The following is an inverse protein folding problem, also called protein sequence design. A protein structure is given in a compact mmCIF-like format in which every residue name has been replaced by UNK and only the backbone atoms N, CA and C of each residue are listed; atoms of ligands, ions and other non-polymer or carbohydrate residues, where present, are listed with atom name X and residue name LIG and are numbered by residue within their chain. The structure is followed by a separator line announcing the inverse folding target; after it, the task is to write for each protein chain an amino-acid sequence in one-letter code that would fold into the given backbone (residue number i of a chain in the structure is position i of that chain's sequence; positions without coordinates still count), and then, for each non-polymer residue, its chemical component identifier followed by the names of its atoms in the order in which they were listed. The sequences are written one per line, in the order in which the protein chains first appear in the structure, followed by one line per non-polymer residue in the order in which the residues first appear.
data_IF_047841111039
#
_entry.id   IF_047841111039
#
_cell.length_a   1.000
_cell.length_b   1.000
_cell.length_c   1.000
_cell.angle_alpha   90.00
_cell.angle_beta   90.00
_cell.angle_gamma   90.00
#
_symmetry.space_group_name_H-M   'P 1'
#
loop_
_entity.id
_entity.type
_entity.pdbx_description
1 polymer ?
#
# COMPACT_ATOMS: atom_id res chain seq x y z
N UNK A 1 1.74 34.61 6.10
CA UNK A 1 2.70 34.12 5.79
C UNK A 1 3.03 32.59 4.59
N UNK A 2 3.97 32.95 3.88
CA UNK A 2 4.00 31.93 2.67
C UNK A 2 5.02 30.78 3.98
N UNK A 3 6.05 30.78 4.50
CA UNK A 3 7.27 30.85 4.77
C UNK A 3 6.71 29.37 5.15
N UNK A 4 5.62 29.35 6.27
CA UNK A 4 4.94 27.85 7.20
C UNK A 4 4.13 27.41 6.22
N UNK A 5 3.64 26.96 4.81
CA UNK A 5 3.78 26.44 3.83
C UNK A 5 4.27 25.46 3.22
N UNK A 6 5.66 25.65 3.28
CA UNK A 6 6.69 25.15 2.42
C UNK A 6 7.37 24.42 4.20
N UNK A 7 7.52 25.09 5.74
CA UNK A 7 8.09 24.48 6.51
C UNK A 7 7.38 23.42 7.17
N UNK A 8 5.94 23.41 6.62
CA UNK A 8 4.85 22.51 6.95
C UNK A 8 4.29 21.11 5.65
N UNK A 9 5.17 21.49 4.93
CA UNK A 9 5.01 20.79 3.40
C UNK A 9 5.36 19.37 3.74
N UNK A 10 4.28 18.17 3.79
CA UNK A 10 4.94 16.81 3.67
C UNK A 10 5.72 16.42 2.62
N UNK A 11 6.41 15.79 2.82
CA UNK A 11 6.99 14.72 2.10
C UNK A 11 6.01 13.71 1.32
N UNK A 12 6.40 13.48 0.24
CA UNK A 12 5.17 13.18 -0.71
C UNK A 12 6.41 11.60 -1.33
N UNK A 13 5.92 10.05 -1.08
CA UNK A 13 6.65 9.04 -1.64
C UNK A 13 5.88 8.39 -3.25
N UNK A 14 7.02 8.28 -4.09
CA UNK A 14 6.19 7.28 -4.86
C UNK A 14 6.61 5.43 -4.80
N UNK A 15 6.42 4.83 -5.78
CA UNK A 15 6.17 3.86 -5.91
C UNK A 15 8.38 3.75 -5.73
N UNK A 16 8.98 4.04 -6.53
CA UNK A 16 10.39 3.85 -6.81
C UNK A 16 11.01 4.58 -5.62
N UNK A 17 10.54 5.10 -4.30
CA UNK A 17 11.13 5.54 -3.52
C UNK A 17 11.15 4.53 -2.30
N UNK A 18 10.52 3.57 -2.39
CA UNK A 18 10.08 2.55 -1.02
C UNK A 18 10.21 1.26 -1.14
N UNK A 19 10.78 0.56 -0.05
CA UNK A 19 11.09 -0.98 -0.33
C UNK A 19 10.03 -1.62 0.69
N UNK A 20 9.39 -2.72 0.35
CA UNK A 20 8.95 -3.72 1.37
C UNK A 20 10.08 -4.08 2.49
N UNK A 21 10.00 -4.16 3.59
CA UNK A 21 11.20 -4.90 4.38
C UNK A 21 10.64 -6.41 4.53
N UNK A 22 11.58 -7.39 4.38
CA UNK A 22 11.36 -8.68 4.63
C UNK A 22 10.95 -9.08 6.05
N UNK A 23 9.61 -9.83 6.51
CA UNK A 23 9.57 -10.33 7.85
C UNK A 23 8.89 -11.96 7.89
N UNK A 24 9.22 -12.14 9.11
CA UNK A 24 9.17 -13.85 8.95
C UNK A 24 7.62 -13.84 8.84
N UNK A 25 7.53 -15.06 7.97
CA UNK A 25 6.27 -15.65 7.47
C UNK A 25 5.79 -17.05 7.88
N UNK A 26 4.46 -17.78 7.98
CA UNK A 26 3.80 -18.38 8.12
C UNK A 26 3.16 -19.09 7.25
N UNK A 27 2.69 -18.33 5.83
CA UNK A 27 2.22 -18.47 4.85
C UNK A 27 2.92 -18.71 3.72
N UNK A 28 3.63 -19.76 2.74
CA UNK A 28 3.55 -20.07 1.26
C UNK A 28 2.99 -18.81 0.48
N UNK A 29 3.64 -18.25 -0.32
CA UNK A 29 3.07 -17.42 -1.53
C UNK A 29 2.09 -18.47 -2.23
N UNK A 30 2.06 -19.79 -2.23
CA UNK A 30 0.67 -20.13 -3.21
C UNK A 30 -0.57 -20.88 -2.36
N UNK A 31 -0.27 -19.92 -0.99
CA UNK A 31 -1.59 -20.38 0.01
C UNK A 31 -1.56 -18.94 0.25
N UNK A 32 -1.76 -17.94 -0.16
CA UNK A 32 -1.55 -16.73 0.01
C UNK A 32 -3.23 -16.54 -0.72
N UNK A 33 -4.37 -15.40 0.10
CA UNK A 33 -5.19 -15.15 -0.30
C UNK A 33 -5.29 -13.80 -1.05
N UNK A 34 -5.63 -13.57 -2.42
CA UNK A 34 -5.55 -12.39 -2.87
C UNK A 34 -6.92 -12.07 -3.15
N UNK A 35 -8.05 -12.20 -2.76
CA UNK A 35 -9.41 -11.78 -2.62
C UNK A 35 -9.51 -10.53 -1.97
N UNK A 36 -9.99 -9.36 -3.09
CA UNK A 36 -10.51 -7.97 -2.33
C UNK A 36 -11.51 -7.24 -2.95
N UNK A 37 -12.00 -6.32 -1.85
CA UNK A 37 -13.70 -5.85 -1.92
C UNK A 37 -13.35 -4.20 -2.85
N UNK A 38 -14.17 -4.41 -3.72
CA UNK A 38 -13.55 -2.44 -4.73
C UNK A 38 -14.93 -2.00 -3.87
N UNK A 39 -15.93 -2.80 -3.51
CA UNK A 39 -16.90 -1.99 -2.99
C UNK A 39 -17.82 -3.10 -2.11
N UNK A 40 -18.94 -2.68 -0.96
CA UNK A 40 -19.66 -3.19 -0.02
C UNK A 40 -20.58 -4.57 -0.78
N UNK A 41 -20.52 -4.81 -2.72
CA UNK A 41 -21.16 -5.59 -2.77
C UNK A 41 -20.34 -6.22 -3.52
N UNK A 42 -19.01 -6.08 -4.67
CA UNK A 42 -17.93 -5.99 -5.46
C UNK A 42 -16.83 -6.62 -5.21
N UNK A 43 -17.16 -8.23 -4.93
CA UNK A 43 -15.81 -8.78 -4.25
C UNK A 43 -14.92 -9.55 -5.53
N UNK A 44 -13.05 -9.35 -5.18
CA UNK A 44 -12.73 -9.52 -6.78
C UNK A 44 -11.74 -10.90 -6.38
N UNK A 45 -11.43 -11.71 -7.12
CA UNK A 45 -10.74 -12.90 -6.74
C UNK A 45 -9.54 -12.53 -6.87
N UNK A 46 -9.01 -11.47 -7.72
CA UNK A 46 -7.60 -11.19 -7.62
C UNK A 46 -7.73 -9.26 -7.55
N UNK A 47 -6.72 -8.98 -7.21
CA UNK A 47 -6.89 -7.22 -7.39
C UNK A 47 -6.35 -6.37 -8.41
N UNK A 48 -6.70 -6.45 -9.56
CA UNK A 48 -6.39 -6.22 -10.38
C UNK A 48 -7.70 -5.35 -11.79
#
# INVERSE_FOLDING_TARGET
MFVSKLQEAKVGYTYDDVLVLPGPSRVEPSMVNVESYLSRHIRLNIPV
#
